data_IF_901420709995
#
_entry.id   IF_901420709995
#
_cell.length_a   1.000
_cell.length_b   1.000
_cell.length_c   1.000
_cell.angle_alpha   90.00
_cell.angle_beta   90.00
_cell.angle_gamma   90.00
#
_symmetry.space_group_name_H-M   'P 1'
#
loop_
_entity.id
_entity.type
_entity.pdbx_description
1 polymer ?
#
# COMPACT_ATOMS: atom_id res chain seq x y z
N UNK A 1 12.62 17.16 6.63
CA UNK A 1 11.56 15.83 7.45
C UNK A 1 11.18 15.84 6.37
N UNK A 2 11.06 14.28 6.32
CA UNK A 2 10.24 13.26 5.18
C UNK A 2 9.09 12.63 5.80
N UNK A 3 8.19 12.14 5.44
CA UNK A 3 6.87 11.61 6.02
C UNK A 3 7.64 10.25 6.92
N UNK A 4 8.70 9.79 6.70
CA UNK A 4 9.37 8.72 7.26
C UNK A 4 10.01 9.46 8.63
N UNK A 5 10.47 10.64 8.51
CA UNK A 5 10.77 10.91 10.02
C UNK A 5 9.87 10.91 11.09
N UNK A 6 8.91 10.59 10.61
CA UNK A 6 7.10 10.69 11.66
C UNK A 6 7.13 9.45 11.93
N UNK A 7 7.74 8.77 11.65
CA UNK A 7 7.42 7.44 11.57
C UNK A 7 8.19 6.65 12.84
N UNK A 8 8.07 6.58 13.97
CA UNK A 8 8.77 5.90 15.34
C UNK A 8 9.07 4.67 15.07
N UNK A 9 10.03 4.73 15.76
CA UNK A 9 10.63 2.93 15.69
C UNK A 9 10.53 2.35 14.17
N UNK A 10 10.69 0.85 13.79
CA UNK A 10 10.69 0.30 12.85
C UNK A 10 11.65 0.88 11.67
N UNK A 11 12.64 1.01 12.46
CA UNK A 11 14.42 1.53 11.34
C UNK A 11 13.84 0.36 10.11
N UNK A 12 14.56 -0.57 10.39
CA UNK A 12 14.89 -2.02 9.35
C UNK A 12 13.52 -1.61 7.97
N UNK A 13 12.38 -1.52 8.00
CA UNK A 13 11.64 -1.06 7.71
C UNK A 13 11.31 0.24 7.15
N UNK A 14 11.97 1.06 7.37
CA UNK A 14 12.46 2.78 7.00
C UNK A 14 13.24 2.50 6.27
N UNK A 15 14.36 1.66 6.42
CA UNK A 15 15.68 1.77 5.93
C UNK A 15 15.27 0.90 4.42
N UNK A 16 14.33 -0.14 4.40
CA UNK A 16 14.45 -0.91 3.30
C UNK A 16 13.55 -0.41 2.32
N UNK A 17 12.49 0.91 2.48
CA UNK A 17 11.23 1.30 1.65
C UNK A 17 12.40 2.50 0.74
N UNK A 18 13.63 3.16 1.62
CA UNK A 18 14.26 4.06 0.98
C UNK A 18 15.08 3.68 0.27
N UNK A 19 15.77 2.09 0.42
CA UNK A 19 16.64 1.12 -0.54
C UNK A 19 15.79 1.20 -1.77
N UNK A 20 14.50 0.39 -1.64
CA UNK A 20 13.61 0.82 -2.92
C UNK A 20 12.93 1.97 -3.73
N UNK A 21 13.27 2.98 -3.38
CA UNK A 21 13.23 4.38 -3.47
C UNK A 21 14.91 4.56 -4.61
N UNK A 22 15.79 4.52 -3.88
CA UNK A 22 17.24 4.72 -4.54
C UNK A 22 17.39 3.82 -5.74
N UNK A 23 17.26 2.82 -5.23
CA UNK A 23 17.29 1.70 -6.68
C UNK A 23 16.23 1.60 -7.66
N UNK A 24 15.63 2.32 -7.77
CA UNK A 24 14.67 2.39 -8.81
C UNK A 24 13.53 0.80 -8.62
N UNK A 25 13.82 0.08 -8.19
CA UNK A 25 13.42 -0.95 -8.32
C UNK A 25 11.94 -1.53 -7.28
N UNK A 26 11.02 -0.76 -6.99
CA UNK A 26 10.40 -0.98 -6.41
C UNK A 26 9.61 -2.54 -6.41
N UNK A 27 9.14 -3.27 -5.40
CA UNK A 27 8.62 -4.54 -5.61
C UNK A 27 7.37 -4.31 -6.08
N UNK A 28 6.77 -5.18 -6.69
CA UNK A 28 5.62 -5.71 -6.83
C UNK A 28 4.20 -6.13 -6.17
N UNK A 29 5.56 -6.72 -4.97
CA UNK A 29 4.26 -7.25 -3.55
C UNK A 29 5.54 -7.09 -2.16
N UNK A 30 5.08 -6.28 -1.11
CA UNK A 30 5.36 -6.41 0.01
C UNK A 30 4.43 -6.81 0.95
N UNK A 31 5.32 -7.70 1.70
CA UNK A 31 3.78 -8.41 2.91
C UNK A 31 4.86 -7.68 4.36
N UNK A 32 3.79 -6.81 5.16
CA UNK A 32 3.57 -6.19 6.29
C UNK A 32 3.24 -6.95 7.42
N UNK A 33 4.39 -7.95 8.25
CA UNK A 33 4.18 -8.00 9.31
C UNK A 33 4.16 -7.52 10.69
N UNK A 34 3.73 -7.73 11.44
CA UNK A 34 3.93 -7.27 12.88
C UNK A 34 2.76 -7.41 13.80
N UNK A 35 3.22 -7.29 15.20
CA UNK A 35 1.74 -7.47 16.20
C UNK A 35 0.89 -6.07 15.64
N UNK A 36 -0.50 -6.34 16.47
CA UNK A 36 -1.16 -5.23 16.69
C UNK A 36 -0.62 -3.56 16.92
N UNK A 37 -0.87 -2.31 16.69
CA UNK A 37 -0.48 -1.41 16.85
C UNK A 37 1.01 -0.83 16.65
N UNK A 38 2.15 -1.74 15.86
CA UNK A 38 3.10 -1.19 15.67
C UNK A 38 2.83 -0.27 13.89
N UNK A 39 1.54 0.09 13.74
CA UNK A 39 1.48 1.02 12.56
C UNK A 39 1.49 0.49 11.14
N UNK A 40 1.38 -1.19 10.95
CA UNK A 40 1.58 -1.39 9.82
C UNK A 40 0.79 -1.26 8.23
N UNK A 41 -0.45 -0.57 9.31
CA UNK A 41 -1.08 0.13 7.88
C UNK A 41 -0.66 1.71 7.53
N UNK A 42 -0.51 2.74 8.80
CA UNK A 42 0.72 3.83 8.64
C UNK A 42 1.73 3.68 7.22
N UNK A 43 2.16 2.36 7.94
CA UNK A 43 3.73 2.48 7.01
C UNK A 43 3.15 1.52 5.58
N UNK A 44 2.08 1.16 5.27
CA UNK A 44 1.63 1.05 4.00
C UNK A 44 1.25 1.85 3.31
N UNK A 45 0.38 2.70 4.00
CA UNK A 45 0.26 4.35 3.45
C UNK A 45 1.46 5.01 2.42
N UNK A 46 2.83 4.81 3.74
CA UNK A 46 3.66 4.92 3.05
C UNK A 46 4.54 4.66 2.34
N UNK A 47 4.24 3.40 1.86
CA UNK A 47 4.76 2.69 0.75
C UNK A 47 3.90 3.38 -0.37
N UNK A 48 2.98 3.24 0.03
CA UNK A 48 1.68 3.30 -1.41
C UNK A 48 2.15 5.17 -1.81
N UNK A 49 2.61 5.99 -0.66
CA UNK A 49 2.96 7.31 -1.19
C UNK A 49 4.10 7.57 -1.30
N UNK A 50 5.36 6.65 -1.30
CA UNK A 50 6.28 6.65 -1.92
C UNK A 50 6.44 5.84 -3.38
N UNK A 51 5.79 5.52 -3.30
CA UNK A 51 5.32 4.46 -4.92
C UNK A 51 4.98 5.20 -5.92
N UNK A 52 4.13 6.68 -5.55
CA UNK A 52 3.79 7.30 -6.35
C UNK A 52 4.20 8.52 -6.34
N UNK A 53 5.47 8.76 -5.38
CA UNK A 53 5.60 10.06 -5.00
C UNK A 53 6.88 10.91 -6.51
N UNK A 54 5.55 12.30 -6.62
CA UNK A 54 6.75 12.71 -8.01
C UNK A 54 8.24 13.92 -7.29
N UNK A 55 7.83 13.99 -5.80
CA UNK A 55 9.28 14.45 -5.44
C UNK A 55 10.69 14.39 -4.91
N UNK A 56 11.05 14.80 -4.64
CA UNK A 56 13.00 13.94 -4.34
C UNK A 56 13.29 13.00 -3.13
N UNK A 57 12.35 13.45 -2.13
CA UNK A 57 12.63 12.72 -0.95
C UNK A 57 11.38 12.24 -0.56
N UNK A 58 11.01 10.85 -1.63
CA UNK A 58 9.62 9.99 -1.64
C UNK A 58 9.51 8.99 0.24
N UNK A 59 8.63 9.02 0.68
CA UNK A 59 7.09 9.83 0.18
C UNK A 59 7.40 11.18 0.63
N UNK A 60 7.41 12.52 0.04
CA UNK A 60 7.71 13.77 0.27
C UNK A 60 6.44 14.56 1.14
N UNK A 61 5.40 13.86 1.34
CA UNK A 61 4.25 14.46 1.81
C UNK A 61 3.40 15.56 1.31
N UNK A 62 3.71 16.05 0.15
CA UNK A 62 3.65 17.88 -0.20
C UNK A 62 2.87 17.25 -1.50
N UNK A 63 3.44 16.63 -2.27
CA UNK A 63 3.28 16.58 -3.78
C UNK A 63 1.26 15.82 -3.86
N UNK A 64 0.56 16.30 -5.27
CA UNK A 64 -0.34 15.54 -5.21
C UNK A 64 -0.91 14.29 -4.84
N UNK A 65 0.07 13.42 -5.05
CA UNK A 65 -0.20 11.97 -5.09
C UNK A 65 -0.62 11.50 -3.45
N UNK A 66 0.95 12.09 -3.08
CA UNK A 66 0.45 11.79 -1.41
C UNK A 66 0.08 12.81 -0.44
N UNK A 67 -0.51 14.00 -1.25
CA UNK A 67 -1.52 14.47 -0.25
C UNK A 67 -3.32 14.00 -0.27
N UNK A 68 -3.30 13.38 -1.30
CA UNK A 68 -4.69 12.27 -2.11
C UNK A 68 -4.87 11.29 -0.56
N UNK A 69 -3.13 10.50 -1.01
CA UNK A 69 -3.07 9.03 -0.46
C UNK A 69 -3.23 9.47 1.15
N UNK A 70 -2.75 10.35 1.55
CA UNK A 70 -3.24 10.53 3.64
C UNK A 70 -4.27 11.30 3.52
N UNK A 71 -5.19 11.74 2.54
CA UNK A 71 -6.49 11.78 2.86
C UNK A 71 -7.55 10.89 2.30
N UNK A 72 -7.17 9.76 2.06
CA UNK A 72 -7.62 8.59 1.06
C UNK A 72 -8.66 8.88 0.22
N UNK A 73 -8.22 9.59 -0.99
CA UNK A 73 -9.05 9.79 -1.66
C UNK A 73 -8.26 9.60 -3.24
N UNK A 74 -7.08 8.72 -3.03
CA UNK A 74 -6.47 8.46 -4.46
C UNK A 74 -7.18 7.56 -4.91
N UNK A 75 -7.42 7.89 -6.78
CA UNK A 75 -7.52 6.51 -7.39
C UNK A 75 -7.75 5.59 -7.90
N UNK A 76 -5.98 5.66 -7.75
CA UNK A 76 -5.27 4.68 -8.31
C UNK A 76 -4.72 3.72 -6.66
N UNK A 77 -5.35 3.70 -5.46
CA UNK A 77 -5.27 3.55 -4.69
C UNK A 77 -5.73 3.06 -3.71
N UNK A 78 -5.98 1.83 -3.58
CA UNK A 78 -7.20 0.67 -2.92
C UNK A 78 -7.04 -0.01 -1.54
N UNK A 79 -7.91 0.43 -0.59
CA UNK A 79 -7.78 -0.56 0.34
C UNK A 79 -8.73 -1.71 0.26
N UNK A 80 -8.87 -2.39 0.94
CA UNK A 80 -9.49 -3.62 0.61
C UNK A 80 -8.99 -4.53 1.84
N UNK A 81 -10.17 -4.80 2.74
CA UNK A 81 -10.31 -5.72 4.04
C UNK A 81 -11.38 -6.76 4.02
N UNK A 82 -11.55 -7.64 4.41
CA UNK A 82 -13.07 -8.06 4.84
C UNK A 82 -13.87 -7.26 5.34
N UNK A 83 -15.19 -7.87 5.09
CA UNK A 83 -16.13 -7.30 5.66
C UNK A 83 -16.46 -6.95 7.27
N UNK A 84 -16.84 -6.15 7.94
CA UNK A 84 -16.69 -5.93 9.39
C UNK A 84 -17.40 -6.63 9.99
N UNK A 85 -16.35 -7.75 10.98
CA UNK A 85 -17.38 -9.12 11.45
C UNK A 85 -17.04 -10.40 10.59
N UNK A 86 -16.13 -10.19 9.24
CA UNK A 86 -16.08 -11.32 8.55
C UNK A 86 -14.41 -11.50 8.82
N UNK A 87 -14.20 -13.06 8.46
CA UNK A 87 -12.95 -13.87 8.47
C UNK A 87 -12.87 -14.17 7.12
N UNK A 88 -12.87 -13.34 6.08
CA UNK A 88 -12.63 -13.99 4.54
C UNK A 88 -12.90 -12.52 4.07
N UNK A 89 -12.00 -13.10 2.86
CA UNK A 89 -12.23 -12.48 1.64
C UNK A 89 -13.17 -13.12 0.57
N UNK A 90 -14.21 -11.85 0.47
CA UNK A 90 -15.52 -12.31 -0.96
C UNK A 90 -14.36 -12.46 -2.14
N UNK A 91 -15.05 -13.74 -2.80
CA UNK A 91 -14.78 -14.02 -3.86
C UNK A 91 -14.65 -13.34 -4.51
N UNK A 92 -15.85 -12.03 -4.64
CA UNK A 92 -16.24 -11.09 -5.81
C UNK A 92 -15.11 -10.33 -5.66
N UNK A 93 -14.62 -9.38 -4.09
CA UNK A 93 -13.63 -8.71 -4.27
C UNK A 93 -12.56 -9.17 -4.69
N UNK A 94 -11.85 -10.31 -4.57
CA UNK A 94 -10.72 -10.58 -5.32
C UNK A 94 -10.60 -10.73 -7.46
N UNK A 95 -12.30 -10.91 -7.61
CA UNK A 95 -11.90 -10.76 -9.13
C UNK A 95 -12.53 -9.38 -9.52
N UNK A 96 -13.06 -8.46 -8.46
CA UNK A 96 -12.76 -7.21 -9.05
C UNK A 96 -11.79 -6.91 -8.86
N UNK A 97 -10.69 -6.34 -8.24
CA UNK A 97 -9.35 -6.50 -7.61
C UNK A 97 -8.60 -6.81 -9.23
N UNK A 98 -8.93 -7.53 -9.40
CA UNK A 98 -8.00 -8.52 -10.39
C UNK A 98 -8.57 -7.91 -11.75
N UNK A 99 -9.79 -7.45 -12.26
CA UNK A 99 -10.29 -6.69 -12.98
C UNK A 99 -9.54 -5.50 -13.04
N UNK A 100 -9.90 -4.78 -12.12
CA UNK A 100 -9.30 -3.34 -11.86
C UNK A 100 -7.90 -3.51 -12.19
N UNK A 101 -6.52 -4.37 -11.92
CA UNK A 101 -5.62 -4.72 -11.74
C UNK A 101 -5.22 -4.40 -13.12
N UNK A 102 -6.35 -4.68 -14.46
CA UNK A 102 -6.25 -4.62 -15.63
C UNK A 102 -6.11 -3.26 -16.43
N UNK A 103 -7.03 -2.59 -15.36
CA UNK A 103 -7.53 -1.74 -16.25
C UNK A 103 -6.40 -0.27 -15.99
N UNK A 104 -5.90 0.45 -16.81
CA UNK A 104 -4.87 1.13 -16.50
C UNK A 104 -4.77 2.48 -15.55
N UNK A 105 -4.12 3.04 -14.77
CA UNK A 105 -4.37 4.25 -14.01
C UNK A 105 -5.08 5.50 -14.64
N UNK A 106 -5.79 6.13 -13.17
CA UNK A 106 -6.21 7.04 -13.81
C UNK A 106 -5.25 8.36 -13.86
N UNK A 107 -4.76 9.10 -12.78
CA UNK A 107 -3.48 9.82 -12.72
C UNK A 107 -2.28 9.46 -12.43
N UNK A 108 -1.60 8.57 -11.64
CA UNK A 108 -0.48 7.94 -11.34
C UNK A 108 0.26 6.98 -12.04
N UNK A 109 1.57 6.68 -12.18
CA UNK A 109 2.26 5.87 -13.35
C UNK A 109 2.09 4.36 -12.41
N UNK A 110 1.15 4.44 -11.63
CA UNK A 110 1.24 3.03 -11.26
C UNK A 110 0.00 2.82 -10.17
N UNK A 111 -0.78 1.36 -9.93
CA UNK A 111 -2.06 1.10 -9.30
C UNK A 111 -1.40 0.50 -7.74
N UNK A 112 -1.53 1.02 -6.71
CA UNK A 112 -1.41 0.59 -5.68
C UNK A 112 -2.53 -0.37 -4.69
N UNK A 113 -2.63 -1.29 -4.62
CA UNK A 113 -3.70 -2.12 -3.79
C UNK A 113 -3.03 -2.32 -2.38
N UNK A 114 -3.91 -2.12 -1.12
CA UNK A 114 -3.68 -2.42 0.09
C UNK A 114 -4.15 -3.69 0.53
N UNK A 115 -3.84 -4.30 0.70
CA UNK A 115 -4.86 -5.79 1.37
C UNK A 115 -4.64 -5.95 2.87
N UNK A 116 -5.63 -5.36 3.72
CA UNK A 116 -5.26 -5.45 5.02
C UNK A 116 -5.85 -6.91 5.69
N UNK A 117 -5.32 -7.81 6.79
CA UNK A 117 -5.88 -8.66 6.94
C UNK A 117 -5.66 -9.77 6.43
N UNK A 118 -4.73 -10.08 5.38
CA UNK A 118 -4.31 -10.66 4.86
C UNK A 118 -4.52 -12.71 5.51
N UNK A 119 -4.39 -12.48 6.67
CA UNK A 119 -4.19 -13.60 6.93
C UNK A 119 -5.68 -14.28 7.18
N UNK A 120 -6.61 -13.83 6.56
CA UNK A 120 -8.17 -13.79 6.52
C UNK A 120 -8.47 -15.06 5.03
N UNK A 121 -7.38 -14.92 4.40
CA UNK A 121 -7.64 -14.85 2.75
C UNK A 121 -7.94 -16.46 2.78
N UNK A 122 -8.32 -16.88 1.89
CA UNK A 122 -8.90 -18.31 1.60
C UNK A 122 -7.61 -19.03 0.89
N UNK A 123 -7.55 -20.00 0.20
CA UNK A 123 -6.13 -20.48 -0.41
C UNK A 123 -6.89 -20.30 -1.74
N UNK A 124 -8.48 -20.71 -2.18
CA UNK A 124 -8.59 -19.69 -3.37
C UNK A 124 -8.12 -18.26 -3.40
N UNK A 125 -8.25 -17.67 -2.85
CA UNK A 125 -8.07 -15.89 -2.73
C UNK A 125 -6.60 -15.50 -3.17
N UNK A 126 -5.75 -16.60 -2.36
CA UNK A 126 -4.48 -16.62 -2.17
C UNK A 126 -3.72 -16.67 -3.86
N UNK A 127 -4.05 -17.81 -4.26
CA UNK A 127 -4.15 -18.51 -5.26
C UNK A 127 -4.20 -17.43 -6.57
N UNK A 128 -5.63 -17.22 -6.32
CA UNK A 128 -6.45 -16.14 -7.70
C UNK A 128 -5.07 -14.97 -7.94
N UNK A 129 -4.44 -14.14 -6.61
CA UNK A 129 -3.93 -12.91 -6.75
C UNK A 129 -2.36 -13.47 -7.05
#
# INVERSE_FOLDING_TARGET
MTLLDRFFGNNKAKEALVFYQRDGRFPHGILLEGQEGTGRKTFARMIAAAALCEGENAPCGQCRHCKKIWKDIHPDVQWIAPEPGKKSFKKEQVERLRADAWIKPNEAPRKVYILCETQYMTAWAQNAL
#
